data_IF_791106589440
#
_entry.id   IF_791106589440
#
_cell.length_a   1.000
_cell.length_b   1.000
_cell.length_c   1.000
_cell.angle_alpha   90.00
_cell.angle_beta   90.00
_cell.angle_gamma   90.00
#
_symmetry.space_group_name_H-M   'P 1'
#
loop_
_entity.id
_entity.type
_entity.pdbx_description
1 polymer ?
#
# COMPACT_ATOMS: atom_id res chain seq x y z
N UNK A 1 2.87 9.62 -3.40
CA UNK A 1 1.51 8.55 -3.24
C UNK A 1 0.51 8.90 -4.97
N UNK A 2 1.01 9.33 -5.78
CA UNK A 2 0.50 10.21 -7.17
C UNK A 2 0.50 9.56 -8.18
N UNK A 3 0.71 7.82 -8.28
CA UNK A 3 0.44 7.29 -9.53
C UNK A 3 -0.97 6.81 -9.95
N UNK A 4 -1.66 7.22 -9.05
CA UNK A 4 -3.26 6.62 -8.80
C UNK A 4 -4.35 7.96 -9.00
N UNK A 5 -3.54 8.76 -8.84
CA UNK A 5 -4.34 10.10 -8.48
C UNK A 5 -5.22 9.92 -7.42
N UNK A 6 -4.66 9.09 -6.24
CA UNK A 6 -5.65 9.08 -5.31
C UNK A 6 -5.05 9.85 -4.29
N UNK A 7 -5.80 10.75 -3.49
CA UNK A 7 -5.17 11.86 -2.17
C UNK A 7 -5.59 10.74 -0.76
N UNK A 8 -4.48 10.26 -0.39
CA UNK A 8 -4.20 9.57 0.97
C UNK A 8 -4.50 10.38 2.32
N UNK A 9 -4.96 10.46 3.07
CA UNK A 9 -5.07 11.74 4.39
C UNK A 9 -3.41 11.01 5.51
N UNK A 10 -2.95 11.88 6.07
CA UNK A 10 -1.55 11.38 6.44
C UNK A 10 -2.52 10.59 7.73
N UNK A 11 -3.43 10.48 8.56
CA UNK A 11 -3.75 9.67 9.52
C UNK A 11 -4.28 7.98 8.62
N UNK A 12 -4.46 8.15 7.73
CA UNK A 12 -5.09 7.04 7.06
C UNK A 12 -3.80 6.30 6.60
N UNK A 13 -2.86 6.84 5.47
CA UNK A 13 -1.40 6.48 6.21
C UNK A 13 -0.62 5.69 7.42
N UNK A 14 -0.48 6.29 7.91
CA UNK A 14 -0.28 6.22 9.67
C UNK A 14 -0.88 4.87 10.11
N UNK A 15 -2.28 4.88 9.88
CA UNK A 15 -2.86 4.10 10.56
C UNK A 15 -2.54 2.19 9.72
N UNK A 16 -2.60 2.44 8.03
CA UNK A 16 -2.00 1.48 7.48
C UNK A 16 -1.05 0.76 7.63
N UNK A 17 0.16 2.13 7.74
CA UNK A 17 1.71 1.50 8.14
C UNK A 17 1.69 0.64 9.88
N UNK A 18 0.78 1.33 10.47
CA UNK A 18 0.99 0.12 11.55
C UNK A 18 0.05 -0.98 11.77
N UNK A 19 -0.51 -1.10 11.25
CA UNK A 19 -1.44 -2.27 10.94
C UNK A 19 -0.58 -3.29 10.22
N UNK A 20 0.81 -2.78 9.24
CA UNK A 20 1.32 -3.58 8.14
C UNK A 20 2.09 -3.95 9.11
N UNK A 21 3.04 -2.94 10.29
CA UNK A 21 3.85 -3.35 11.31
C UNK A 21 3.31 -4.29 12.07
N UNK A 22 2.28 -4.51 12.61
CA UNK A 22 1.21 -5.30 13.51
C UNK A 22 1.31 -6.82 13.17
N UNK A 23 1.19 -6.99 11.51
CA UNK A 23 1.12 -8.32 11.21
C UNK A 23 2.66 -8.76 10.97
N UNK A 24 3.29 -7.87 11.01
CA UNK A 24 4.88 -8.63 11.17
C UNK A 24 5.58 -8.39 9.10
N UNK A 25 4.62 -7.34 8.55
CA UNK A 25 4.92 -7.19 7.22
C UNK A 25 5.73 -6.14 7.47
N UNK A 26 5.85 -4.98 8.19
CA UNK A 26 6.60 -3.98 8.14
C UNK A 26 7.68 -4.11 9.62
N UNK A 27 8.97 -3.49 9.50
CA UNK A 27 9.43 -3.20 11.13
C UNK A 27 9.82 -1.84 11.27
N UNK A 28 9.80 -0.78 12.45
CA UNK A 28 10.05 0.16 12.11
C UNK A 28 11.20 0.60 12.99
N UNK A 29 11.81 1.82 12.43
CA UNK A 29 12.94 2.66 13.93
C UNK A 29 12.27 4.23 13.95
N UNK A 30 12.84 4.52 15.23
CA UNK A 30 13.14 6.06 14.92
C UNK A 30 14.23 6.70 14.92
N UNK A 31 14.05 7.91 14.28
CA UNK A 31 15.46 8.58 13.31
C UNK A 31 15.26 9.22 14.93
N UNK A 32 17.07 10.28 14.20
CA UNK A 32 17.40 11.34 15.17
C UNK A 32 15.91 12.26 15.11
N UNK A 33 15.59 12.88 16.51
CA UNK A 33 15.40 14.12 16.82
C UNK A 33 15.42 15.60 15.76
N UNK A 34 14.77 15.78 15.11
CA UNK A 34 15.20 17.38 14.00
C UNK A 34 14.28 18.36 14.34
N UNK A 35 14.39 19.42 14.94
CA UNK A 35 14.24 20.69 14.87
C UNK A 35 13.09 21.15 13.75
N UNK A 36 13.70 20.55 12.49
CA UNK A 36 12.54 20.93 11.68
C UNK A 36 10.90 20.69 11.78
N UNK A 37 10.91 19.28 12.56
CA UNK A 37 9.83 19.20 12.69
C UNK A 37 9.18 19.34 14.48
N UNK A 38 9.92 20.33 15.08
CA UNK A 38 9.77 20.44 16.37
C UNK A 38 9.77 19.61 17.40
N UNK A 39 11.29 18.97 16.94
CA UNK A 39 11.88 18.20 17.49
C UNK A 39 11.56 16.50 18.18
N UNK A 40 10.20 16.45 16.87
CA UNK A 40 9.42 15.15 16.68
C UNK A 40 10.42 14.15 15.81
N UNK A 41 11.02 13.14 16.51
CA UNK A 41 11.37 12.16 15.44
C UNK A 41 10.49 11.82 14.53
N UNK A 42 11.24 11.39 13.26
CA UNK A 42 10.84 10.53 12.52
C UNK A 42 11.03 9.14 12.28
N UNK A 43 9.49 8.14 11.95
CA UNK A 43 9.14 6.98 12.20
C UNK A 43 9.79 6.32 10.59
N UNK A 44 10.85 5.44 10.29
CA UNK A 44 11.16 4.91 9.30
C UNK A 44 10.66 3.81 8.80
N UNK A 45 10.11 2.96 8.24
CA UNK A 45 9.15 1.78 8.18
C UNK A 45 10.36 1.23 6.69
N UNK A 46 10.33 -0.30 7.06
CA UNK A 46 11.42 -1.31 6.45
C UNK A 46 10.25 -2.31 6.13
N UNK A 47 10.26 -2.76 4.88
CA UNK A 47 9.88 -4.33 4.44
C UNK A 47 10.57 -5.57 4.65
N UNK A 48 9.79 -6.29 5.87
CA UNK A 48 10.55 -7.67 6.34
C UNK A 48 10.36 -8.69 5.38
N UNK A 49 11.49 -9.75 5.26
CA UNK A 49 11.29 -10.76 4.48
C UNK A 49 10.07 -11.66 4.61
N UNK A 50 9.04 -11.26 5.24
CA UNK A 50 7.52 -12.11 5.14
C UNK A 50 6.91 -10.82 4.52
N UNK A 51 6.82 -9.64 4.68
CA UNK A 51 6.43 -8.75 3.89
C UNK A 51 6.51 -9.03 2.00
N UNK A 52 7.83 -8.77 1.92
CA UNK A 52 8.10 -9.34 0.44
C UNK A 52 7.65 -10.46 0.36
N UNK A 53 7.47 -11.48 0.78
CA UNK A 53 6.46 -12.40 0.18
C UNK A 53 5.06 -12.16 0.20
N UNK A 54 4.67 -11.74 0.84
CA UNK A 54 3.05 -11.62 1.35
C UNK A 54 2.93 -10.25 -0.17
N UNK A 55 3.67 -9.25 -0.75
CA UNK A 55 3.83 -9.00 -1.72
C UNK A 55 3.58 -9.52 -3.04
N UNK A 56 4.04 -10.43 -3.03
CA UNK A 56 4.60 -11.73 -3.87
C UNK A 56 3.06 -12.02 -4.33
N UNK A 57 2.66 -13.25 -3.33
CA UNK A 57 1.35 -13.91 -2.98
C UNK A 57 -0.02 -12.47 -3.72
N UNK A 58 -0.01 -11.40 -3.17
CA UNK A 58 -0.93 -10.61 -3.38
C UNK A 58 -0.79 -10.08 -4.91
N UNK A 59 0.23 -10.07 -5.67
CA UNK A 59 0.55 -9.88 -6.79
C UNK A 59 -0.05 -10.96 -7.47
N UNK A 60 0.55 -12.25 -7.29
CA UNK A 60 0.18 -13.46 -7.91
C UNK A 60 -1.36 -13.67 -7.72
N UNK A 61 -1.86 -13.67 -6.60
CA UNK A 61 -3.43 -13.74 -6.59
C UNK A 61 -4.25 -12.61 -7.46
N UNK A 62 -3.91 -11.19 -8.07
CA UNK A 62 -4.46 -10.03 -8.26
C UNK A 62 -4.63 -11.04 -9.93
N UNK A 63 -3.32 -11.24 -10.59
CA UNK A 63 -3.08 -11.79 -11.76
C UNK A 63 -3.78 -13.17 -12.37
N UNK A 64 -3.64 -13.79 -11.39
CA UNK A 64 -4.76 -14.97 -11.15
C UNK A 64 -5.97 -14.75 -11.34
N UNK A 65 -7.14 -13.87 -10.62
CA UNK A 65 -8.25 -13.24 -10.65
C UNK A 65 -8.33 -12.62 -11.86
N UNK A 66 -7.39 -12.02 -12.55
CA UNK A 66 -7.50 -11.30 -13.52
C UNK A 66 -7.73 -11.96 -14.90
N UNK A 67 -6.65 -13.29 -14.95
CA UNK A 67 -7.17 -13.77 -16.21
C UNK A 67 -7.93 -14.81 -16.10
N UNK A 68 -8.93 -15.20 -14.97
CA UNK A 68 -9.60 -15.72 -14.75
C UNK A 68 -10.71 -15.41 -15.63
N UNK A 69 -11.45 -14.26 -15.50
CA UNK A 69 -12.03 -13.07 -15.89
C UNK A 69 -12.62 -13.41 -17.59
N UNK A 70 -13.65 -14.42 -17.65
CA UNK A 70 -13.93 -14.41 -19.52
C UNK A 70 -14.35 -13.80 -20.25
N UNK A 71 -13.34 -13.92 -21.73
CA UNK A 71 -13.95 -12.96 -22.64
C UNK A 71 -15.38 -12.26 -22.71
N UNK A 72 -15.57 -10.93 -23.05
CA UNK A 72 -16.69 -10.67 -23.16
C UNK A 72 -17.41 -10.25 -21.55
N UNK A 73 -16.84 -10.22 -20.88
CA UNK A 73 -17.45 -9.39 -19.45
C UNK A 73 -17.59 -8.13 -19.04
N UNK A 74 -16.38 -7.49 -19.96
CA UNK A 74 -16.09 -5.97 -19.85
C UNK A 74 -16.89 -5.79 -21.35
N UNK A 75 -18.22 -6.02 -21.54
CA UNK A 75 -18.72 -4.74 -22.75
C UNK A 75 -18.72 -3.70 -21.76
N UNK A 76 -18.56 -2.89 -23.12
CA UNK A 76 -18.71 -0.80 -22.60
C UNK A 76 -20.05 -0.42 -23.32
N UNK A 77 -21.02 -0.68 -22.64
CA UNK A 77 -22.33 -0.11 -22.81
C UNK A 77 -21.42 1.58 -23.50
N UNK A 78 -22.00 1.54 -24.33
CA UNK A 78 -21.99 2.86 -24.95
C UNK A 78 -22.92 3.99 -24.51
N UNK A 79 -22.33 5.38 -24.16
CA UNK A 79 -22.86 6.02 -23.44
C UNK A 79 -23.66 7.01 -24.25
N UNK A 80 -23.40 6.71 -25.56
CA UNK A 80 -24.45 7.61 -26.73
C UNK A 80 -25.72 6.94 -26.57
N UNK A 81 -26.43 7.97 -25.49
CA UNK A 81 -27.72 8.59 -25.56
C UNK A 81 -27.99 9.75 -24.64
#
# INVERSE_FOLDING_TARGET
EGRLGRHVSMGALHTGLYRLEERGFLTSRLGEASNKRGGKPKRFFSVTAKGQEELKQVMDHRTALWRSIPNGVFQVIPTDL
#
